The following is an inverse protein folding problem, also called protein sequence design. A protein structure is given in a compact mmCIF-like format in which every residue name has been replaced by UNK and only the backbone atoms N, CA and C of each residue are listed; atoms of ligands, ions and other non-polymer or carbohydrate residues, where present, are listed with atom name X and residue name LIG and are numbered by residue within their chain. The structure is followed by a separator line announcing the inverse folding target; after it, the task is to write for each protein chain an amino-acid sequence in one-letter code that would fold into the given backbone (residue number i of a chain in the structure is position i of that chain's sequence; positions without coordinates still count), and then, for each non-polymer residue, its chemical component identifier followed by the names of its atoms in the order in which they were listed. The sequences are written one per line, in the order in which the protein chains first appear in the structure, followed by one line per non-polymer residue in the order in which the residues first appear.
data_IF_270754926185
#
_entry.id   IF_270754926185
#
_cell.length_a   1.000
_cell.length_b   1.000
_cell.length_c   1.000
_cell.angle_alpha   90.00
_cell.angle_beta   90.00
_cell.angle_gamma   90.00
#
_symmetry.space_group_name_H-M   'P 1'
#
loop_
_entity.id
_entity.type
_entity.pdbx_description
1 polymer ?
#
# COMPACT_ATOMS: atom_id res chain seq x y z
N UNK A 1 -10.01 -10.43 29.79
CA UNK A 1 -9.24 -9.53 29.42
C UNK A 1 -7.73 -9.83 29.20
N UNK A 2 -7.50 -9.15 27.81
CA UNK A 2 -5.62 -9.36 27.26
C UNK A 2 -5.79 -8.80 26.46
N UNK A 3 -4.40 -6.89 26.85
CA UNK A 3 -3.68 -6.23 26.03
C UNK A 3 -2.71 -7.22 25.46
N UNK A 4 -2.43 -6.73 24.41
CA UNK A 4 -1.38 -7.24 24.05
C UNK A 4 -1.00 -5.89 23.04
N UNK A 5 0.72 -5.62 23.33
CA UNK A 5 1.42 -4.55 22.30
C UNK A 5 2.45 -5.23 21.64
N UNK A 6 2.30 -5.07 20.46
CA UNK A 6 3.20 -5.49 18.83
C UNK A 6 3.64 -4.57 18.22
N UNK A 7 5.27 -4.63 18.84
CA UNK A 7 6.20 -3.91 18.05
C UNK A 7 6.17 -4.34 16.73
N UNK A 8 5.66 -3.54 15.61
CA UNK A 8 5.06 -3.67 13.91
C UNK A 8 6.41 -2.87 13.13
N UNK A 9 7.84 -3.43 13.16
CA UNK A 9 8.67 -2.97 12.08
C UNK A 9 8.75 -3.07 10.79
N UNK A 10 9.51 -1.76 9.76
CA UNK A 10 9.44 -2.06 8.83
C UNK A 10 8.22 -1.90 7.62
N UNK A 11 7.43 -0.80 7.96
CA UNK A 11 6.04 -0.53 7.42
C UNK A 11 5.95 0.12 5.77
N UNK A 12 7.24 1.21 6.23
CA UNK A 12 7.30 1.60 5.08
C UNK A 12 8.64 1.07 3.66
N UNK A 13 8.55 0.04 4.17
CA UNK A 13 9.08 -1.12 3.30
C UNK A 13 9.24 -2.40 4.29
N UNK A 14 9.22 -3.42 2.96
CA UNK A 14 9.45 -4.72 3.72
C UNK A 14 8.14 -5.94 4.20
N UNK A 15 7.06 -4.37 5.04
CA UNK A 15 6.11 -5.42 5.39
C UNK A 15 5.78 -6.05 6.58
N UNK A 16 6.36 -5.69 7.83
CA UNK A 16 6.83 -6.47 9.09
C UNK A 16 5.55 -6.93 9.57
N UNK A 17 4.25 -6.27 9.52
CA UNK A 17 3.19 -6.72 9.58
C UNK A 17 2.80 -8.17 9.10
N UNK A 18 2.97 -8.32 7.74
CA UNK A 18 2.39 -9.50 6.90
C UNK A 18 3.64 -10.57 7.74
N UNK A 19 4.64 -10.09 8.52
CA UNK A 19 5.62 -11.36 8.64
C UNK A 19 5.26 -11.95 10.42
N UNK A 20 4.57 -10.61 10.68
CA UNK A 20 3.90 -11.22 12.04
C UNK A 20 2.67 -11.62 12.09
N UNK A 21 2.02 -11.64 10.94
CA UNK A 21 0.63 -12.61 11.04
C UNK A 21 1.06 -14.17 10.26
N UNK A 22 2.29 -14.14 9.38
CA UNK A 22 2.55 -15.67 9.62
C UNK A 22 2.92 -15.93 10.17
N UNK A 23 3.79 -15.34 11.44
CA UNK A 23 3.85 -16.11 12.52
C UNK A 23 2.65 -16.50 13.57
N UNK A 24 2.07 -16.02 13.64
CA UNK A 24 0.80 -16.51 14.10
C UNK A 24 0.43 -15.30 15.23
N UNK A 25 0.65 -14.02 15.30
CA UNK A 25 1.46 -12.81 16.30
C UNK A 25 -0.49 -11.82 16.43
N UNK A 26 -1.06 -12.25 15.86
CA UNK A 26 -2.41 -11.74 15.40
C UNK A 26 -3.53 -12.62 15.91
N UNK A 27 -2.96 -14.22 16.03
CA UNK A 27 -4.21 -15.11 16.59
C UNK A 27 -4.39 -14.88 17.48
N UNK A 28 -6.06 -15.18 17.62
CA UNK A 28 -6.80 -14.99 18.48
C UNK A 28 -7.07 -13.46 19.45
N UNK A 29 -6.47 -12.99 18.41
CA UNK A 29 -6.82 -11.21 18.90
C UNK A 29 -8.64 -10.74 18.65
N UNK A 30 -9.38 -10.46 19.17
CA UNK A 30 -10.36 -9.46 18.97
C UNK A 30 -10.43 -8.43 17.88
N UNK A 31 -9.99 -7.61 18.26
CA UNK A 31 -9.76 -6.08 17.47
C UNK A 31 -8.30 -5.92 17.79
N UNK A 32 -7.67 -4.94 16.46
CA UNK A 32 -6.27 -4.37 16.51
C UNK A 32 -6.81 -3.08 16.12
N UNK A 33 -5.74 -1.92 16.96
CA UNK A 33 -5.88 -0.29 16.99
C UNK A 33 -4.15 0.09 16.57
N UNK A 34 -4.70 1.10 15.44
CA UNK A 34 -3.04 1.05 14.79
C UNK A 34 -3.92 2.96 14.52
N UNK A 35 -2.74 4.01 14.89
CA UNK A 35 -3.48 5.95 14.12
C UNK A 35 -2.34 5.85 13.54
N UNK A 36 -2.46 6.49 12.58
CA UNK A 36 -1.15 7.08 11.53
C UNK A 36 -1.46 8.67 12.15
N UNK A 37 -0.09 9.19 11.84
CA UNK A 37 -0.01 11.18 11.87
C UNK A 37 -0.09 11.74 10.23
N UNK A 38 -1.21 12.97 10.66
CA UNK A 38 -1.24 13.41 9.21
C UNK A 38 -1.35 14.43 9.38
N UNK A 39 -2.49 15.15 8.25
CA UNK A 39 -2.87 16.86 8.08
C UNK A 39 -3.95 17.23 8.80
N UNK A 40 -4.56 15.97 8.87
CA UNK A 40 -5.98 15.80 9.39
C UNK A 40 -6.49 14.49 10.48
N UNK A 41 -7.52 14.98 10.54
CA UNK A 41 -8.57 13.65 11.45
C UNK A 41 -9.42 12.74 10.55
N UNK A 42 -9.15 11.77 10.54
CA UNK A 42 -10.17 10.92 9.57
C UNK A 42 -9.97 9.20 10.41
N UNK A 43 -11.44 8.97 11.05
CA UNK A 43 -11.69 7.68 11.19
C UNK A 43 -11.19 6.73 10.52
N UNK A 44 -10.97 6.70 8.76
CA UNK A 44 -11.17 5.94 7.97
C UNK A 44 -10.42 6.95 6.70
N UNK A 45 -9.39 6.26 6.02
CA UNK A 45 -9.08 6.75 4.58
C UNK A 45 -9.08 5.43 3.93
N UNK A 46 -8.93 5.36 2.86
CA UNK A 46 -9.10 3.89 1.90
C UNK A 46 -8.01 3.74 1.32
N UNK A 47 -6.66 3.59 2.22
CA UNK A 47 -5.24 3.15 1.82
C UNK A 47 -5.33 1.87 0.55
N UNK A 48 -4.72 2.06 -0.02
CA UNK A 48 -4.74 0.74 -1.60
C UNK A 48 -3.79 0.24 -1.32
N UNK A 49 -4.27 -1.05 -2.15
CA UNK A 49 -3.62 -2.41 -2.20
C UNK A 49 -2.40 -2.05 -3.30
N UNK A 50 -1.36 -2.59 -2.93
CA UNK A 50 0.71 -2.02 -3.11
C UNK A 50 0.76 -3.43 -3.87
N UNK A 51 1.47 -3.61 -4.79
CA UNK A 51 2.46 -4.84 -5.26
C UNK A 51 3.89 -3.54 -6.38
N UNK A 52 5.09 -4.09 -5.36
CA UNK A 52 6.43 -3.74 -5.73
C UNK A 52 6.57 -4.91 -6.98
N UNK A 53 7.00 -3.93 -8.36
CA UNK A 53 7.96 -5.00 -9.09
C UNK A 53 9.04 -4.87 -9.79
N UNK A 54 10.21 -5.62 -9.64
CA UNK A 54 11.56 -5.47 -10.32
C UNK A 54 11.68 -6.21 -11.55
N UNK A 55 12.12 -5.34 -13.07
CA UNK A 55 11.73 -6.15 -13.86
C UNK A 55 13.35 -6.26 -14.43
N UNK A 56 14.44 -7.32 -15.38
CA UNK A 56 15.35 -7.22 -15.46
C UNK A 56 15.14 -8.04 -16.93
N UNK A 57 16.14 -7.03 -17.44
CA UNK A 57 16.57 -7.55 -19.18
C UNK A 57 17.73 -8.05 -19.24
N UNK A 58 17.89 -9.13 -19.90
CA UNK A 58 18.96 -9.72 -20.01
C UNK A 58 19.39 -10.20 -21.80
N UNK A 59 20.18 -9.28 -22.36
CA UNK A 59 20.70 -9.49 -23.83
C UNK A 59 22.02 -9.83 -24.06
N UNK A 60 22.60 -9.26 -24.71
CA UNK A 60 24.26 -9.53 -25.08
C UNK A 60 24.70 -8.41 -25.52
N UNK A 61 25.86 -8.35 -25.30
CA UNK A 61 26.69 -6.85 -25.51
C UNK A 61 27.13 -7.20 -26.66
N UNK A 62 27.18 -6.26 -27.49
CA UNK A 62 28.56 -6.02 -28.84
C UNK A 62 28.79 -4.54 -29.24
N UNK A 63 29.14 -4.18 -29.84
CA UNK A 63 30.19 -2.91 -30.62
C UNK A 63 29.04 -2.06 -31.48
N UNK A 64 28.19 -1.40 -30.86
CA UNK A 64 27.05 -0.35 -31.40
C UNK A 64 27.39 -0.02 -32.78
N UNK A 65 28.55 0.54 -33.28
CA UNK A 65 28.71 0.70 -34.47
C UNK A 65 28.74 -0.09 -35.73
N UNK A 66 30.07 -1.45 -35.02
CA UNK A 66 30.77 -2.20 -35.62
C UNK A 66 30.23 -3.50 -36.09
N UNK A 67 29.33 -3.92 -34.98
CA UNK A 67 28.77 -5.30 -35.29
C UNK A 67 27.45 -5.03 -34.35
N UNK A 68 26.36 -4.28 -34.80
CA UNK A 68 25.30 -4.50 -33.51
C UNK A 68 24.53 -5.59 -33.90
N UNK A 69 24.16 -6.27 -34.91
CA UNK A 69 23.63 -7.39 -35.23
C UNK A 69 24.20 -8.74 -34.57
N UNK A 70 25.45 -8.95 -33.97
CA UNK A 70 25.63 -9.59 -33.10
C UNK A 70 25.27 -9.21 -31.47
N UNK A 71 24.82 -8.28 -31.16
CA UNK A 71 24.19 -7.96 -29.73
C UNK A 71 22.97 -8.21 -30.00
N UNK A 72 22.37 -7.91 -28.29
CA UNK A 72 20.83 -8.36 -28.21
C UNK A 72 20.60 -7.35 -27.08
N UNK A 73 19.99 -6.04 -27.40
CA UNK A 73 19.82 -4.88 -26.89
C UNK A 73 18.65 -4.95 -25.45
N UNK A 74 19.03 -5.06 -24.42
CA UNK A 74 18.56 -5.49 -22.96
C UNK A 74 17.82 -3.35 -22.66
N UNK A 75 18.52 -2.39 -23.47
CA UNK A 75 17.71 -1.11 -23.28
C UNK A 75 16.35 -1.21 -24.35
N UNK A 76 16.36 -1.46 -25.17
CA UNK A 76 15.51 -1.85 -26.03
C UNK A 76 14.36 -2.46 -25.60
N UNK A 77 14.18 -3.46 -24.67
CA UNK A 77 13.56 -4.05 -23.97
C UNK A 77 12.93 -3.14 -22.90
N UNK A 78 14.08 -2.60 -22.26
CA UNK A 78 13.34 -1.66 -21.19
C UNK A 78 12.32 -0.22 -21.90
N UNK A 79 12.86 -0.14 -22.65
CA UNK A 79 12.18 1.34 -23.43
C UNK A 79 10.79 0.66 -24.23
N UNK A 80 10.77 -0.70 -24.89
CA UNK A 80 9.20 -1.04 -25.05
C UNK A 80 8.70 -1.54 -23.74
N UNK A 81 9.14 -2.05 -22.68
CA UNK A 81 8.41 -2.18 -21.45
C UNK A 81 7.77 -0.94 -20.93
N UNK A 82 8.58 0.18 -21.03
CA UNK A 82 7.93 1.13 -20.49
C UNK A 82 7.39 2.17 -21.59
N UNK A 83 7.19 2.05 -22.97
CA UNK A 83 6.41 2.30 -23.78
C UNK A 83 4.82 1.40 -23.79
N UNK A 84 5.33 0.34 -23.71
CA UNK A 84 3.71 -0.98 -23.32
C UNK A 84 2.81 -0.12 -22.22
N UNK A 85 3.10 0.11 -21.57
CA UNK A 85 2.75 0.24 -19.90
C UNK A 85 2.31 1.87 -20.60
N UNK A 86 2.75 2.78 -21.28
CA UNK A 86 2.27 4.07 -21.55
C UNK A 86 0.92 3.69 -22.39
N UNK A 87 1.45 2.84 -22.89
CA UNK A 87 -0.15 2.03 -24.08
C UNK A 87 -1.24 2.03 -23.44
N UNK A 88 -0.57 0.85 -22.55
CA UNK A 88 -1.65 0.36 -21.48
C UNK A 88 -3.08 1.67 -20.68
N UNK A 89 -2.09 2.76 -19.99
CA UNK A 89 -2.66 3.56 -19.14
C UNK A 89 -4.26 4.18 -20.04
N UNK A 90 -4.57 4.19 -20.99
CA UNK A 90 -5.48 4.48 -21.60
C UNK A 90 -6.66 3.68 -21.26
N UNK A 91 -6.27 2.33 -21.10
CA UNK A 91 -7.44 1.16 -21.09
C UNK A 91 -7.46 1.01 -18.87
N UNK A 92 -6.47 1.79 -18.10
CA UNK A 92 -6.38 1.49 -17.35
C UNK A 92 -8.00 2.04 -16.26
N UNK A 93 -8.33 1.58 -15.19
CA UNK A 93 -9.49 2.61 -14.33
C UNK A 93 -8.40 3.42 -13.37
N UNK A 94 -9.77 4.80 -13.44
CA UNK A 94 -9.00 6.18 -13.03
C UNK A 94 -8.34 5.99 -11.68
N UNK A 95 -8.53 4.91 -11.17
CA UNK A 95 -8.26 4.77 -9.52
C UNK A 95 -6.43 3.87 -9.66
N UNK A 96 -6.70 3.40 -11.47
CA UNK A 96 -5.37 2.73 -10.68
C UNK A 96 -3.97 3.45 -10.88
N UNK A 97 -3.06 2.90 -10.69
CA UNK A 97 -1.47 3.63 -10.43
C UNK A 97 -0.43 2.72 -10.77
N UNK A 98 0.22 3.12 -11.65
CA UNK A 98 1.74 2.35 -12.35
C UNK A 98 2.67 3.33 -12.14
N UNK A 99 3.46 2.99 -11.76
CA UNK A 99 4.52 4.34 -11.46
C UNK A 99 6.14 3.72 -11.13
N UNK A 100 7.05 4.41 -12.14
CA UNK A 100 8.44 3.81 -11.84
C UNK A 100 9.48 3.93 -12.54
N UNK A 101 10.62 3.54 -12.55
CA UNK A 101 11.90 4.14 -13.08
C UNK A 101 12.89 2.97 -13.92
N UNK A 102 13.94 3.53 -14.16
CA UNK A 102 14.66 2.69 -15.61
C UNK A 102 16.08 2.89 -14.42
N UNK A 103 16.07 2.23 -13.48
CA UNK A 103 17.21 1.91 -12.15
C UNK A 103 18.87 1.62 -12.95
N UNK A 104 18.65 1.09 -14.33
CA UNK A 104 19.94 0.68 -14.94
C UNK A 104 19.22 0.57 -16.49
N UNK A 105 20.19 1.36 -17.43
CA UNK A 105 19.59 1.97 -18.85
C UNK A 105 21.04 1.04 -19.62
N UNK A 106 21.96 1.22 -19.08
CA UNK A 106 23.55 0.37 -19.68
C UNK A 106 24.84 1.05 -19.37
N UNK A 107 25.95 1.35 -20.35
CA UNK A 107 27.14 2.09 -19.20
C UNK A 107 27.16 3.03 -20.64
N UNK A 108 27.55 2.71 -21.71
CA UNK A 108 28.35 3.38 -22.67
C UNK A 108 27.31 3.07 -24.09
N UNK A 109 27.50 4.38 -24.50
CA UNK A 109 26.55 4.40 -25.87
C UNK A 109 27.06 3.55 -26.75
N UNK A 110 28.08 3.27 -27.21
CA UNK A 110 29.20 2.60 -28.14
C UNK A 110 28.99 1.14 -27.67
N UNK A 111 28.15 0.81 -27.04
CA UNK A 111 28.32 -0.56 -26.20
C UNK A 111 26.77 -1.10 -26.40
N UNK A 112 26.63 -2.21 -26.74
CA UNK A 112 24.63 -2.43 -26.93
C UNK A 112 24.51 -3.02 -25.34
N UNK A 113 23.58 -2.62 -24.70
CA UNK A 113 23.40 -2.73 -23.17
C UNK A 113 22.88 -4.56 -23.06
N UNK A 114 23.99 -5.06 -21.80
CA UNK A 114 23.58 -6.57 -22.34
C UNK A 114 22.97 -6.81 -21.02
N UNK A 115 22.22 -5.74 -20.13
CA UNK A 115 21.63 -5.69 -19.07
C UNK A 115 20.81 -4.59 -18.95
N UNK A 116 19.81 -4.84 -18.27
CA UNK A 116 19.14 -3.28 -17.57
C UNK A 116 18.08 -3.70 -16.08
N UNK A 117 17.94 -2.87 -15.66
CA UNK A 117 17.07 -2.96 -14.65
C UNK A 117 15.82 -2.17 -14.49
N UNK A 118 14.62 -2.36 -13.91
CA UNK A 118 13.24 -1.14 -13.58
C UNK A 118 12.75 -1.77 -12.48
N UNK A 119 12.37 -0.56 -12.05
CA UNK A 119 11.64 -1.07 -10.78
C UNK A 119 9.81 0.09 -11.13
N UNK A 120 9.00 -0.93 -10.72
CA UNK A 120 7.47 -0.15 -10.54
C UNK A 120 6.67 -0.32 -9.44
N UNK A 121 6.26 0.45 -8.81
CA UNK A 121 4.63 0.15 -8.08
C UNK A 121 3.83 0.61 -8.97
N UNK A 122 3.10 -0.70 -8.30
CA UNK A 122 1.51 -0.67 -9.04
C UNK A 122 0.52 -0.89 -7.73
N UNK A 123 -0.61 0.22 -7.96
CA UNK A 123 -1.49 0.32 -6.85
C UNK A 123 -3.51 0.32 -7.33
N UNK A 124 -3.96 -0.15 -7.03
CA UNK A 124 -5.44 -0.02 -7.21
C UNK A 124 -6.56 -0.45 -5.55
N UNK A 125 -7.74 0.31 -6.05
CA UNK A 125 -8.18 -0.02 -4.98
C UNK A 125 -8.78 -1.04 -3.82
N UNK A 126 -8.34 -2.25 -4.60
CA UNK A 126 -8.47 -3.39 -4.05
C UNK A 126 -7.66 -4.62 -4.71
N UNK A 127 -7.39 -5.95 -3.35
CA UNK A 127 -6.03 -6.99 -4.25
C UNK A 127 -7.10 -7.35 -5.52
N UNK A 128 -8.11 -7.53 -5.48
CA UNK A 128 -8.54 -8.30 -6.92
C UNK A 128 -8.80 -7.25 -7.79
N UNK A 129 -8.23 -5.87 -8.14
CA UNK A 129 -8.17 -5.07 -9.11
C UNK A 129 -6.49 -5.07 -8.95
N UNK A 130 -5.47 -5.46 -8.19
CA UNK A 130 -4.35 -5.53 -7.78
C UNK A 130 -3.78 -7.05 -8.76
N UNK A 131 -4.50 -7.36 -8.53
CA UNK A 131 -4.47 -8.98 -9.51
C UNK A 131 -4.12 -8.64 -11.11
N UNK A 132 -5.97 -8.14 -11.50
CA UNK A 132 -5.77 -8.06 -12.64
C UNK A 132 -4.85 -6.64 -13.35
N UNK A 133 -4.30 -5.85 -12.79
CA UNK A 133 -3.21 -4.79 -13.06
C UNK A 133 -2.11 -5.28 -13.07
N UNK A 134 -1.62 -6.21 -12.41
CA UNK A 134 -0.36 -7.24 -12.20
C UNK A 134 -0.01 -7.99 -13.54
N UNK A 135 -1.53 -8.59 -13.75
CA UNK A 135 -0.91 -9.09 -14.68
C UNK A 135 -1.12 -8.60 -16.06
N UNK A 136 -1.83 -7.48 -16.32
CA UNK A 136 -1.53 -6.79 -17.48
C UNK A 136 -0.24 -6.16 -17.45
N UNK A 137 0.30 -5.49 -16.40
CA UNK A 137 1.83 -4.98 -16.45
C UNK A 137 2.80 -5.93 -16.61
N UNK A 138 2.57 -7.26 -16.39
CA UNK A 138 3.66 -8.37 -16.27
C UNK A 138 3.95 -8.56 -17.97
N UNK A 139 2.74 -8.92 -18.85
CA UNK A 139 2.57 -9.11 -20.07
C UNK A 139 3.21 -7.79 -21.01
N UNK A 140 3.20 -6.89 -20.47
CA UNK A 140 3.93 -5.26 -21.29
C UNK A 140 5.31 -5.96 -20.96
N UNK A 141 5.73 -6.45 -19.85
CA UNK A 141 7.88 -6.46 -19.37
C UNK A 141 7.70 -8.03 -19.95
N UNK A 142 6.45 -9.38 -20.00
CA UNK A 142 6.59 -9.95 -21.31
C UNK A 142 7.31 -10.16 -22.36
N UNK A 143 6.12 -9.41 -23.38
CA UNK A 143 6.14 -8.86 -24.64
C UNK A 143 7.23 -8.15 -25.59
N UNK A 144 8.07 -6.89 -24.44
CA UNK A 144 8.94 -6.59 -24.51
C UNK A 144 10.40 -7.64 -24.76
N UNK A 145 10.51 -8.44 -24.15
CA UNK A 145 11.21 -9.40 -23.97
C UNK A 145 11.28 -10.46 -25.22
N UNK A 146 10.00 -10.59 -25.70
CA UNK A 146 9.69 -11.33 -26.81
C UNK A 146 10.54 -10.69 -28.20
N UNK A 147 9.62 -9.25 -27.90
CA UNK A 147 10.54 -8.51 -29.54
C UNK A 147 11.35 -7.99 -29.51
N UNK A 148 12.35 -8.43 -28.07
CA UNK A 148 13.17 -8.01 -28.38
C UNK A 148 14.90 -9.07 -28.41
N UNK A 149 14.14 -10.60 -28.21
CA UNK A 149 15.06 -11.53 -28.26
C UNK A 149 15.80 -11.38 -26.36
N UNK A 150 15.37 -10.42 -25.74
CA UNK A 150 15.85 -10.64 -24.09
C UNK A 150 15.32 -12.03 -23.67
N UNK A 151 16.27 -12.54 -22.54
CA UNK A 151 15.45 -12.94 -21.02
C UNK A 151 14.97 -12.28 -20.63
N UNK A 152 13.92 -12.44 -19.53
CA UNK A 152 13.10 -11.36 -18.80
C UNK A 152 12.80 -12.07 -17.74
N UNK A 153 13.43 -11.28 -16.74
CA UNK A 153 13.02 -11.70 -15.32
C UNK A 153 12.12 -10.39 -14.42
N UNK A 154 11.04 -11.35 -13.74
CA UNK A 154 10.04 -10.75 -12.92
C UNK A 154 10.23 -10.92 -11.73
N UNK A 155 10.13 -9.95 -10.88
CA UNK A 155 10.52 -10.44 -9.50
C UNK A 155 9.40 -9.40 -8.45
N UNK A 156 8.21 -9.93 -8.13
CA UNK A 156 7.79 -9.10 -6.96
C UNK A 156 8.43 -8.55 -6.04
N UNK A 157 8.07 -7.63 -5.12
CA UNK A 157 8.61 -7.08 -3.56
C UNK A 157 8.52 -7.90 -2.72
N UNK A 158 8.83 -8.04 -1.72
CA UNK A 158 9.01 -8.76 -0.55
C UNK A 158 7.76 -9.06 0.22
N UNK A 159 6.58 -8.46 0.22
CA UNK A 159 5.24 -8.51 0.42
C UNK A 159 4.40 -7.47 -0.24
N UNK A 160 3.16 -8.27 -0.57
CA UNK A 160 2.10 -7.20 -0.90
C UNK A 160 1.58 -6.36 -0.04
N UNK A 161 1.28 -5.34 0.10
CA UNK A 161 0.06 -4.61 1.05
C UNK A 161 -0.80 -4.82 0.42
N UNK A 162 -2.19 -5.41 1.09
CA UNK A 162 -3.21 -5.03 1.05
C UNK A 162 -4.44 -3.72 1.52
N UNK A 163 -4.69 -3.77 0.70
CA UNK A 163 -5.99 -2.34 1.18
C UNK A 163 -6.62 -2.78 2.31
N UNK A 164 -6.92 -2.07 2.77
CA UNK A 164 -7.65 -1.39 4.52
C UNK A 164 -8.90 -2.04 4.42
N UNK A 165 -9.22 -2.62 4.85
CA UNK A 165 -10.56 -3.10 5.33
C UNK A 165 -11.56 -2.47 6.30
N UNK A 166 -12.61 -1.90 6.12
CA UNK A 166 -13.24 -1.01 6.78
C UNK A 166 -13.94 -1.44 8.02
N UNK A 167 -14.12 -1.22 8.92
CA UNK A 167 -14.58 -1.57 9.95
C UNK A 167 -15.89 -0.78 10.83
N UNK A 168 -16.89 -0.64 10.39
CA UNK A 168 -17.79 0.59 10.67
C UNK A 168 -18.39 0.81 11.65
N UNK A 169 -18.03 -0.33 12.76
CA UNK A 169 -18.92 0.11 13.95
C UNK A 169 -17.63 0.57 14.93
N UNK A 170 -16.45 -0.04 14.61
CA UNK A 170 -15.54 0.82 15.29
C UNK A 170 -14.95 2.61 14.73
N UNK A 171 -15.39 2.60 13.35
CA UNK A 171 -15.18 3.84 13.38
C UNK A 171 -16.23 4.81 13.97
N UNK A 172 -17.62 4.56 14.33
CA UNK A 172 -18.44 5.14 14.84
C UNK A 172 -17.85 5.25 16.14
N UNK A 173 -17.66 4.21 17.16
CA UNK A 173 -17.23 4.68 17.88
C UNK A 173 -15.69 5.26 18.61
N UNK A 174 -15.06 5.60 17.78
CA UNK A 174 -14.02 6.65 17.87
C UNK A 174 -14.07 7.60 17.29
N UNK A 175 -15.11 7.65 16.30
CA UNK A 175 -15.68 9.24 16.09
C UNK A 175 -16.17 9.64 17.53
N UNK A 176 -17.27 8.96 17.77
CA UNK A 176 -18.35 9.51 19.38
C UNK A 176 -16.72 9.84 19.97
N UNK A 177 -15.87 8.85 20.53
CA UNK A 177 -15.01 9.07 21.74
C UNK A 177 -14.16 10.45 21.00
N UNK A 178 -13.58 10.09 20.23
CA UNK A 178 -12.79 11.49 19.81
C UNK A 178 -13.41 13.31 19.62
N UNK A 179 -14.83 12.85 19.10
CA UNK A 179 -15.33 13.92 19.72
C UNK A 179 -15.81 14.32 21.33
N UNK A 180 -15.81 13.92 22.16
CA UNK A 180 -15.57 13.92 23.43
C UNK A 180 -14.18 14.56 24.30
N UNK A 181 -13.46 14.13 23.31
CA UNK A 181 -12.18 15.00 23.41
C UNK A 181 -11.68 16.56 22.67
N UNK A 182 -12.36 16.95 21.50
CA UNK A 182 -12.51 17.67 20.85
C UNK A 182 -11.47 17.55 19.43
N UNK A 183 -12.17 16.22 19.32
CA UNK A 183 -10.96 15.92 18.06
C UNK A 183 -12.23 16.21 16.55
N UNK A 184 -12.18 17.28 15.93
CA UNK A 184 -13.23 17.76 14.79
C UNK A 184 -11.86 17.03 13.63
N UNK A 185 -13.05 15.59 12.84
CA UNK A 185 -13.14 14.89 11.82
C UNK A 185 -13.39 15.25 10.61
N UNK A 186 -12.45 15.32 9.41
CA UNK A 186 -12.79 15.52 7.87
C UNK A 186 -14.41 15.32 7.20
N UNK A 187 -14.92 15.65 6.57
CA UNK A 187 -16.57 15.29 6.16
C UNK A 187 -16.16 13.94 5.47
N UNK A 188 -17.07 13.24 5.25
CA UNK A 188 -17.11 11.98 4.74
C UNK A 188 -17.08 12.01 3.01
N UNK A 189 -17.62 13.24 2.63
CA UNK A 189 -17.16 13.96 0.84
C UNK A 189 -15.98 13.98 1.09
N UNK A 190 -14.81 14.27 1.60
CA UNK A 190 -13.41 14.64 1.27
C UNK A 190 -12.80 13.23 1.52
N UNK A 191 -13.31 12.34 1.74
CA UNK A 191 -12.34 10.83 1.78
C UNK A 191 -12.75 10.67 0.72
N UNK A 192 -13.82 10.91 -0.82
CA UNK A 192 -13.72 9.92 -1.40
C UNK A 192 -12.85 10.51 -2.72
N UNK A 193 -12.02 11.92 -3.07
CA UNK A 193 -11.52 12.15 -3.84
C UNK A 193 -10.02 12.01 -3.82
N UNK A 194 -9.67 11.52 -2.94
CA UNK A 194 -8.52 11.12 -2.38
C UNK A 194 -7.76 9.71 -2.46
N UNK A 195 -6.51 9.73 -3.27
CA UNK A 195 -5.79 8.53 -3.45
C UNK A 195 -4.92 8.37 -2.07
N UNK A 196 -4.92 7.55 -1.05
CA UNK A 196 -4.46 7.85 0.53
C UNK A 196 -3.27 6.56 -0.22
N UNK A 197 -2.27 6.39 0.73
CA UNK A 197 -1.17 5.57 0.58
C UNK A 197 -1.23 4.12 0.61
N UNK A 198 -0.97 3.34 1.29
CA UNK A 198 -0.57 2.36 1.12
C UNK A 198 0.11 1.80 2.40
N UNK A 199 -0.69 0.74 3.00
CA UNK A 199 -0.16 0.50 4.40
C UNK A 199 0.24 -1.35 4.99
N UNK A 200 0.82 -1.63 5.62
CA UNK A 200 1.13 -3.34 5.75
C UNK A 200 -0.38 -3.66 6.89
N UNK A 201 -1.29 -2.86 7.39
CA UNK A 201 -1.90 -2.68 8.34
C UNK A 201 -2.87 -3.30 7.55
N UNK A 202 -3.75 -3.11 5.76
CA UNK A 202 -4.34 -3.35 5.32
C UNK A 202 -4.17 -5.12 5.83
N UNK A 203 -3.38 -5.61 5.30
CA UNK A 203 -2.89 -7.17 5.51
C UNK A 203 -3.93 -7.71 7.06
N UNK A 204 -3.79 -7.03 7.92
CA UNK A 204 -4.16 -7.35 9.55
C UNK A 204 -5.55 -7.10 9.45
N UNK A 205 -6.30 -6.02 8.74
CA UNK A 205 -7.58 -5.95 8.23
C UNK A 205 -8.89 -7.07 7.48
N UNK A 206 -7.33 -8.12 6.79
CA UNK A 206 -8.16 -9.16 6.67
C UNK A 206 -8.33 -10.72 7.48
N UNK A 207 -7.07 -10.57 8.65
CA UNK A 207 -7.30 -11.66 9.63
C UNK A 207 -7.99 -11.03 10.99
N UNK A 208 -7.84 -9.61 11.43
CA UNK A 208 -8.51 -9.51 12.26
C UNK A 208 -9.27 -8.44 12.28
N UNK A 209 -10.28 -8.43 13.46
CA UNK A 209 -10.79 -6.28 13.13
C UNK A 209 -9.98 -5.33 12.80
N UNK A 210 -9.99 -4.08 12.52
CA UNK A 210 -9.14 -3.32 12.63
C UNK A 210 -9.34 -1.93 12.35
N UNK A 211 -9.02 -1.12 12.92
CA UNK A 211 -9.17 0.29 13.23
C UNK A 211 -7.87 1.38 13.05
N UNK A 212 -7.48 1.89 11.89
CA UNK A 212 -6.63 2.85 11.43
C UNK A 212 -6.76 3.99 11.18
N UNK A 213 -7.10 4.67 12.22
CA UNK A 213 -7.58 6.30 12.27
C UNK A 213 -6.04 7.24 11.53
N UNK A 214 -6.82 8.28 10.96
CA UNK A 214 -5.70 9.51 11.00
C UNK A 214 -5.53 10.70 11.89
N UNK A 215 -4.71 11.29 12.11
CA UNK A 215 -4.79 12.07 13.22
C UNK A 215 -3.79 13.38 12.99
N UNK A 216 -4.22 14.14 12.80
CA UNK A 216 -3.72 15.74 12.80
C UNK A 216 -2.52 16.28 14.04
N UNK A 217 -1.51 16.66 13.10
CA UNK A 217 0.30 16.51 14.21
C UNK A 217 0.33 17.93 15.01
N UNK A 218 -0.82 18.62 14.12
CA UNK A 218 -0.50 20.04 15.00
C UNK A 218 0.06 21.02 13.40
N UNK A 219 0.13 20.45 12.10
CA UNK A 219 0.97 20.77 11.15
C UNK A 219 0.25 20.74 9.79
N UNK A 220 0.22 21.44 8.54
CA UNK A 220 -0.80 21.38 7.51
C UNK A 220 1.13 21.08 6.42
N UNK A 221 2.24 20.47 7.36
CA UNK A 221 3.43 19.99 6.15
C UNK A 221 3.01 18.66 5.68
N UNK A 222 3.33 18.14 4.76
CA UNK A 222 3.07 16.64 3.69
C UNK A 222 4.14 16.11 4.77
N UNK A 223 3.40 14.85 5.29
CA UNK A 223 4.20 13.20 5.19
C UNK A 223 5.61 13.12 4.28
N UNK A 224 6.83 12.46 4.84
CA UNK A 224 7.34 12.44 4.08
C UNK A 224 8.35 13.59 3.74
N UNK A 225 8.29 15.07 4.16
CA UNK A 225 9.16 16.15 4.21
C UNK A 225 9.99 16.12 5.66
N UNK A 226 11.16 17.08 5.34
CA UNK A 226 11.69 17.65 6.33
C UNK A 226 11.06 18.37 7.50
N UNK A 227 9.93 19.15 6.94
CA UNK A 227 9.10 20.07 7.51
C UNK A 227 7.99 19.18 8.33
N UNK A 228 7.38 18.19 8.02
CA UNK A 228 6.95 17.45 8.54
C UNK A 228 7.76 16.44 9.73
N UNK A 229 8.82 16.08 9.94
CA UNK A 229 9.89 15.18 10.51
C UNK A 229 9.78 16.65 11.45
N UNK A 230 10.49 17.76 11.49
CA UNK A 230 10.07 18.76 11.99
C UNK A 230 9.31 19.24 13.14
N UNK A 231 8.24 18.90 12.48
CA UNK A 231 7.13 18.91 13.30
C UNK A 231 6.33 18.13 13.96
N UNK A 232 6.91 16.68 13.45
CA UNK A 232 6.40 15.23 14.46
C UNK A 232 7.21 15.37 15.97
N UNK A 233 7.90 15.85 15.68
CA UNK A 233 9.30 16.38 17.02
C UNK A 233 8.43 17.29 17.85
N UNK A 234 7.33 17.88 17.63
CA UNK A 234 7.11 19.46 18.76
C UNK A 234 6.08 18.89 19.25
N UNK A 235 6.20 19.91 20.70
CA UNK A 235 5.54 19.25 21.73
C UNK A 235 3.84 19.65 21.16
N UNK A 236 3.42 20.25 20.71
CA UNK A 236 2.36 20.03 19.99
C UNK A 236 1.70 19.14 19.17
N UNK A 237 2.87 18.27 18.48
CA UNK A 237 2.55 17.08 17.50
C UNK A 237 2.17 15.66 18.95
N UNK A 238 2.83 16.29 20.29
CA UNK A 238 3.21 15.44 21.28
C UNK A 238 1.84 15.25 21.96
N UNK A 239 0.90 16.49 22.27
CA UNK A 239 -0.59 16.73 22.69
C UNK A 239 -1.31 16.16 21.60
N UNK A 240 -1.18 16.28 20.52
CA UNK A 240 -2.06 15.42 19.29
C UNK A 240 -1.95 13.95 19.49
N UNK A 241 -1.18 13.59 19.45
CA UNK A 241 -1.21 12.06 19.66
C UNK A 241 -1.12 11.41 20.86
N UNK A 242 -1.33 11.87 21.76
CA UNK A 242 -1.42 11.80 23.46
C UNK A 242 -3.12 11.51 23.42
N UNK A 243 -3.74 12.98 22.66
CA UNK A 243 -5.49 12.73 22.19
C UNK A 243 -6.09 11.53 22.07
N UNK A 244 -5.49 11.48 20.50
CA UNK A 244 -5.63 10.36 19.42
C UNK A 244 -5.44 8.80 20.11
N UNK A 245 -4.44 8.88 21.16
CA UNK A 245 -4.19 7.43 21.45
C UNK A 245 -5.12 7.28 23.29
N UNK A 246 -6.05 8.35 23.56
CA UNK A 246 -6.76 8.66 24.52
C UNK A 246 -8.09 7.46 23.63
N UNK A 247 -8.36 8.66 22.63
CA UNK A 247 -9.53 8.51 22.12
C UNK A 247 -9.55 6.72 21.54
N UNK A 248 -8.32 6.33 21.16
CA UNK A 248 -8.52 5.01 20.81
C UNK A 248 -8.42 4.00 21.98
N UNK A 249 -7.78 4.40 23.22
CA UNK A 249 -7.81 3.57 24.41
C UNK A 249 -9.87 3.52 25.07
N UNK A 250 -10.17 4.95 24.62
CA UNK A 250 -11.85 5.02 25.06
C UNK A 250 -12.86 3.80 23.83
N UNK A 251 -12.21 3.92 22.79
CA UNK A 251 -13.12 2.77 22.17
C UNK A 251 -12.27 1.59 22.04
N UNK A 252 -11.43 0.86 22.66
CA UNK A 252 -10.95 -0.30 23.27
C UNK A 252 -12.02 -0.78 24.69
N UNK A 253 -12.03 0.26 25.49
CA UNK A 253 -12.44 0.29 26.29
C UNK A 253 -14.48 0.19 26.34
N UNK A 254 -14.79 0.70 25.22
CA UNK A 254 -16.25 0.67 24.76
C UNK A 254 -16.25 -0.98 24.13
N UNK A 255 -15.45 -1.40 23.00
CA UNK A 255 -15.31 -2.31 22.73
C UNK A 255 -15.35 -3.86 23.93
N UNK A 256 -14.83 -3.47 24.79
CA UNK A 256 -14.83 -4.70 26.12
C UNK A 256 -15.74 -4.16 26.73
N UNK A 257 -16.44 -3.60 27.27
CA UNK A 257 -17.65 -3.15 28.27
C UNK A 257 -19.05 -2.84 27.67
N UNK A 258 -19.05 -2.46 26.11
CA UNK A 258 -20.34 -2.28 25.66
C UNK A 258 -20.77 -3.50 25.28
N UNK A 259 -21.82 -4.15 25.81
CA UNK A 259 -22.86 -5.24 25.31
C UNK A 259 -23.23 -5.31 23.74
N UNK A 260 -22.89 -5.92 22.56
CA UNK A 260 -23.10 -6.14 22.16
C UNK A 260 -21.77 -5.85 20.81
N UNK A 261 -21.21 -4.63 21.45
CA UNK A 261 -20.58 -4.02 20.22
C UNK A 261 -19.45 -4.92 19.67
N UNK A 262 -18.72 -5.97 20.44
CA UNK A 262 -17.72 -6.95 19.52
C UNK A 262 -18.53 -7.77 18.88
N UNK A 263 -19.61 -8.39 18.66
CA UNK A 263 -20.65 -8.74 17.90
C UNK A 263 -21.11 -8.12 16.71
N UNK A 264 -21.10 -6.85 17.04
CA UNK A 264 -21.30 -5.90 15.57
C UNK A 264 -20.37 -5.52 15.11
N UNK A 265 -18.72 -5.31 15.45
CA UNK A 265 -17.75 -5.36 15.22
C UNK A 265 -17.13 -6.15 13.79
N UNK A 266 -17.14 -7.90 14.45
CA UNK A 266 -17.69 -9.21 14.39
C UNK A 266 -18.25 -9.07 13.08
N UNK A 267 -19.30 -8.57 12.73
CA UNK A 267 -20.33 -8.77 12.09
C UNK A 267 -20.03 -7.81 10.82
N UNK A 268 -19.36 -6.75 10.72
CA UNK A 268 -18.75 -5.69 9.99
C UNK A 268 -17.48 -6.64 9.05
N UNK A 269 -17.11 -6.85 10.19
CA UNK A 269 -15.57 -7.67 9.81
C UNK A 269 -15.94 -8.74 8.73
N UNK A 270 -16.81 -9.88 9.42
CA UNK A 270 -17.39 -10.56 8.56
C UNK A 270 -17.70 -10.42 6.75
N UNK A 271 -18.82 -9.16 7.04
CA UNK A 271 -19.53 -8.65 5.64
C UNK A 271 -18.65 -8.24 4.97
N UNK A 272 -17.42 -7.36 5.26
CA UNK A 272 -16.85 -7.00 4.88
C UNK A 272 -15.93 -7.76 3.81
N UNK A 273 -15.24 -8.83 4.21
CA UNK A 273 -14.35 -9.83 4.09
C UNK A 273 -15.00 -10.59 2.82
N UNK A 274 -16.07 -11.27 3.21
CA UNK A 274 -16.99 -11.71 2.22
C UNK A 274 -17.51 -10.73 1.05
N UNK A 275 -17.39 -9.95 1.10
CA UNK A 275 -17.46 -8.98 0.00
C UNK A 275 -16.15 -8.86 -0.94
N UNK A 276 -15.19 -8.48 -0.24
CA UNK A 276 -14.14 -8.93 -0.75
C UNK A 276 -13.54 -10.12 -1.58
N UNK A 277 -13.87 -11.14 -0.74
CA UNK A 277 -13.23 -12.96 -1.19
C UNK A 277 -14.63 -12.86 -2.39
N UNK A 278 -15.50 -12.51 -2.52
CA UNK A 278 -16.25 -12.41 -3.61
C UNK A 278 -16.03 -12.12 -4.76
N UNK A 279 -15.55 -11.07 -4.15
CA UNK A 279 -14.88 -10.31 -5.66
C UNK A 279 -12.86 -10.71 -6.12
N UNK A 280 -12.37 -11.63 -5.38
CA UNK A 280 -11.11 -12.14 -5.54
C UNK A 280 -11.74 -13.73 -6.54
N UNK A 281 -12.74 -14.58 -6.04
CA UNK A 281 -13.27 -15.43 -7.14
C UNK A 281 -13.85 -15.09 -8.46
N UNK A 282 -12.94 -15.21 -9.54
CA UNK A 282 -13.30 -15.34 -10.97
C UNK A 282 -13.97 -15.87 -11.10
N UNK A 283 -14.85 -15.84 -12.12
CA UNK A 283 -16.12 -16.92 -12.90
C UNK A 283 -15.06 -16.98 -14.12
#
# INVERSE_FOLDING_TARGET
LQITVLGTPAEEQGGGKIDLINAGAFDGLDVVFMAHPSQENAAYLPDVAEHDVTVKYYGKASHAAAYPWEGVNALDAAVLAYNNLSVLRQQMKPTWRVHGVIKNGGVKPNIIPSYTELEFYLRAPSMKDLCVLTEKVENCFRSAAVATGCKVEIKGGENDYYNVLPNKSLQKVYKENGKKLGIEFISEDCISNGLSGSTDFGNVTFVVPGLHPYFYIGSDALNHTEQYTEAAGSQNAQFYALRTAKALAMTALDVIFKPGLLEEVREDFRQVKLKEEGQINPV
#
